data_IF_682302762793
#
_entry.id   IF_682302762793
#
_cell.length_a   1.000
_cell.length_b   1.000
_cell.length_c   1.000
_cell.angle_alpha   90.00
_cell.angle_beta   90.00
_cell.angle_gamma   90.00
#
_symmetry.space_group_name_H-M   'P 1'
#
loop_
_entity.id
_entity.type
_entity.pdbx_description
1 polymer ?
#
# COMPACT_ATOMS: atom_id res chain seq x y z
N UNK A 1 -28.75 -64.21 28.96
CA UNK A 1 -27.27 -64.02 29.06
C UNK A 1 -28.09 -62.89 27.85
N UNK A 2 -27.42 -61.93 28.30
CA UNK A 2 -28.05 -60.79 27.25
C UNK A 2 -26.43 -59.82 26.91
N UNK A 3 -25.67 -60.01 25.81
CA UNK A 3 -24.49 -58.85 25.38
C UNK A 3 -24.81 -57.81 25.70
N UNK A 4 -24.11 -57.03 25.71
CA UNK A 4 -24.45 -55.24 25.82
C UNK A 4 -23.23 -55.61 24.86
N UNK A 5 -23.96 -54.61 23.94
CA UNK A 5 -22.95 -54.12 22.42
C UNK A 5 -22.74 -52.46 22.91
N UNK A 6 -21.69 -52.30 23.51
CA UNK A 6 -21.45 -50.50 23.53
C UNK A 6 -21.23 -50.20 22.23
N UNK A 7 -21.60 -49.13 21.46
CA UNK A 7 -21.31 -48.63 20.58
C UNK A 7 -20.87 -47.28 20.51
N UNK A 8 -19.42 -47.15 20.70
CA UNK A 8 -18.45 -46.07 21.02
C UNK A 8 -18.52 -45.29 19.89
N UNK A 9 -19.33 -44.05 19.44
CA UNK A 9 -19.34 -42.87 18.53
C UNK A 9 -18.20 -42.15 18.56
N UNK A 10 -17.49 -42.67 17.93
CA UNK A 10 -16.29 -41.53 17.81
C UNK A 10 -16.75 -40.12 17.03
N UNK A 11 -16.69 -39.14 17.67
CA UNK A 11 -17.07 -37.76 17.18
C UNK A 11 -15.93 -37.24 16.83
N UNK A 12 -15.51 -37.23 15.14
CA UNK A 12 -14.32 -36.91 14.62
C UNK A 12 -14.91 -35.31 14.40
N UNK A 13 -14.63 -34.46 15.44
CA UNK A 13 -14.54 -32.91 15.57
C UNK A 13 -13.80 -32.27 14.50
N UNK A 14 -14.01 -32.27 13.45
CA UNK A 14 -13.55 -31.73 11.99
C UNK A 14 -13.37 -30.08 12.70
N UNK A 15 -12.54 -29.61 12.95
CA UNK A 15 -12.08 -28.21 13.15
C UNK A 15 -11.91 -27.60 11.92
N UNK A 16 -13.05 -27.33 11.28
CA UNK A 16 -12.90 -26.57 9.92
C UNK A 16 -12.03 -25.14 10.56
N UNK A 17 -10.50 -25.06 10.57
CA UNK A 17 -9.80 -24.23 9.96
C UNK A 17 -10.13 -23.20 8.85
N UNK A 18 -10.91 -22.12 9.07
CA UNK A 18 -11.32 -21.38 8.20
C UNK A 18 -10.06 -20.43 7.32
N UNK A 19 -9.52 -20.88 6.96
CA UNK A 19 -8.14 -20.33 5.72
C UNK A 19 -8.75 -19.47 5.97
N UNK A 20 -8.92 -17.97 5.71
CA UNK A 20 -8.88 -16.93 5.24
C UNK A 20 -8.52 -16.81 3.97
N UNK A 21 -8.77 -16.84 2.75
CA UNK A 21 -7.82 -16.93 1.72
C UNK A 21 -7.32 -15.87 1.52
N UNK A 22 -6.11 -15.18 0.76
CA UNK A 22 -5.44 -13.58 0.59
C UNK A 22 -6.47 -13.05 -0.81
N UNK A 23 -6.27 -11.80 -0.57
CA UNK A 23 -6.71 -11.18 -1.70
C UNK A 23 -5.81 -10.51 -2.59
N UNK A 24 -5.87 -10.77 -3.46
CA UNK A 24 -5.07 -10.43 -4.86
C UNK A 24 -6.28 -9.03 -5.17
N UNK A 25 -4.88 -7.80 -4.95
CA UNK A 25 -5.46 -6.55 -6.00
C UNK A 25 -4.47 -6.13 -7.29
N UNK A 26 -4.83 -5.77 -8.14
CA UNK A 26 -3.98 -5.33 -9.74
C UNK A 26 -4.67 -3.90 -10.03
N UNK A 27 -4.12 -2.80 -9.52
CA UNK A 27 -4.24 -1.49 -10.07
C UNK A 27 -3.17 -0.46 -11.60
N UNK A 28 -3.83 -0.42 -11.95
CA UNK A 28 -3.04 0.08 -12.94
C UNK A 28 -2.80 1.63 -12.50
N UNK A 29 -1.52 2.17 -13.06
CA UNK A 29 -1.02 3.25 -12.56
C UNK A 29 -0.70 4.12 -13.68
N UNK A 30 -1.42 5.53 -14.44
CA UNK A 30 -0.88 6.39 -15.42
C UNK A 30 -0.37 7.59 -15.22
N UNK A 31 0.45 7.61 -15.71
CA UNK A 31 1.55 8.95 -15.59
C UNK A 31 1.43 9.64 -16.55
N UNK A 32 0.67 11.06 -16.91
CA UNK A 32 0.75 11.90 -17.81
C UNK A 32 2.22 12.21 -18.16
N UNK A 33 2.81 12.35 -19.35
CA UNK A 33 3.86 13.13 -20.25
C UNK A 33 4.06 14.14 -19.18
N UNK A 34 5.38 15.11 -18.54
CA UNK A 34 5.55 16.40 -17.94
C UNK A 34 7.15 16.19 -18.14
N UNK A 35 6.81 18.32 -18.38
CA UNK A 35 8.01 18.78 -18.14
C UNK A 35 8.71 18.83 -16.98
N UNK A 36 10.15 18.47 -16.36
CA UNK A 36 10.96 18.47 -14.99
C UNK A 36 12.18 19.29 -15.54
N UNK A 37 12.24 20.54 -15.28
CA UNK A 37 13.45 21.54 -15.12
C UNK A 37 14.07 21.37 -16.49
N UNK A 38 13.19 21.84 -17.74
CA UNK A 38 13.24 21.62 -18.88
C UNK A 38 13.97 20.20 -19.56
N UNK A 39 13.24 19.49 -18.55
CA UNK A 39 13.75 17.59 -19.42
C UNK A 39 11.99 17.42 -19.60
N UNK A 40 11.72 16.87 -20.97
CA UNK A 40 10.13 16.01 -21.06
C UNK A 40 10.34 14.83 -20.72
N UNK A 41 9.60 14.47 -19.61
CA UNK A 41 9.19 12.83 -19.48
C UNK A 41 8.22 12.55 -20.04
N UNK A 42 8.48 11.23 -21.00
CA UNK A 42 7.24 10.74 -21.34
C UNK A 42 6.65 10.49 -20.84
N UNK A 43 4.63 9.68 -20.64
CA UNK A 43 3.98 9.66 -20.34
C UNK A 43 4.18 7.88 -20.34
N UNK A 44 4.07 7.50 -18.76
CA UNK A 44 3.97 6.30 -17.88
C UNK A 44 2.92 5.23 -17.16
N UNK A 45 3.12 4.18 -17.74
CA UNK A 45 2.07 3.16 -17.68
C UNK A 45 2.81 2.29 -16.77
N UNK A 46 2.24 1.59 -15.38
CA UNK A 46 2.43 0.75 -14.52
C UNK A 46 1.42 0.28 -13.69
N UNK A 47 1.76 -0.72 -13.36
CA UNK A 47 0.91 -1.70 -12.59
C UNK A 47 1.49 -2.23 -11.04
N UNK A 48 0.18 -1.59 -10.34
CA UNK A 48 1.18 -1.89 -8.63
C UNK A 48 -0.20 -3.50 -8.31
N UNK A 49 0.65 -4.22 -8.11
CA UNK A 49 -0.08 -5.41 -7.33
C UNK A 49 0.33 -5.56 -5.86
N UNK A 50 -0.94 -6.11 -5.58
CA UNK A 50 -0.89 -5.91 -3.52
C UNK A 50 -1.50 -7.35 -3.72
N UNK A 51 -0.84 -7.95 -2.62
CA UNK A 51 -1.38 -8.94 -1.68
C UNK A 51 -1.66 -8.82 -0.37
N UNK A 52 -3.10 -9.10 0.30
CA UNK A 52 -3.53 -8.83 1.45
C UNK A 52 -3.70 -10.04 2.07
N UNK A 53 -2.83 -10.39 3.14
CA UNK A 53 -3.28 -11.68 3.98
C UNK A 53 -3.81 -10.92 5.29
N UNK A 54 -3.44 -12.22 6.10
CA UNK A 54 -4.05 -12.37 7.92
C UNK A 54 -2.85 -11.58 8.25
N UNK A 55 -3.17 -10.27 8.70
CA UNK A 55 -1.78 -9.43 9.04
C UNK A 55 -0.66 -9.07 9.01
N UNK A 56 -0.92 -9.39 6.98
CA UNK A 56 0.27 -9.38 6.01
C UNK A 56 -0.33 -8.98 5.01
N UNK A 57 0.85 -7.62 4.25
CA UNK A 57 0.76 -6.83 3.44
C UNK A 57 1.73 -7.20 2.24
N UNK A 58 1.46 -7.57 1.19
CA UNK A 58 2.38 -7.20 0.22
C UNK A 58 2.50 -6.03 -1.16
N UNK A 59 3.03 -5.11 -1.35
CA UNK A 59 2.62 -4.12 -2.04
C UNK A 59 3.92 -3.97 -3.41
N UNK A 60 3.80 -4.58 -4.70
CA UNK A 60 4.77 -4.53 -5.50
C UNK A 60 4.53 -3.32 -6.44
N UNK A 61 5.41 -2.39 -7.18
CA UNK A 61 5.23 -1.34 -8.03
C UNK A 61 6.72 -1.62 -8.63
N UNK A 62 6.86 -1.73 -9.84
CA UNK A 62 8.10 -1.62 -10.66
C UNK A 62 9.20 -2.18 -10.09
N UNK A 63 10.16 -1.93 -9.58
CA UNK A 63 10.92 -2.54 -8.99
C UNK A 63 11.28 -2.33 -8.07
N UNK A 64 10.36 -2.17 -7.25
CA UNK A 64 10.27 -1.93 -5.81
C UNK A 64 9.05 -3.12 -5.21
N UNK A 65 9.33 -4.05 -3.68
CA UNK A 65 8.51 -4.36 -3.20
C UNK A 65 8.37 -4.20 -2.01
N UNK A 66 7.32 -3.57 -1.00
CA UNK A 66 7.06 -3.92 0.18
C UNK A 66 6.21 -5.27 0.84
N UNK A 67 6.94 -5.78 2.19
CA UNK A 67 6.53 -6.88 2.75
C UNK A 67 5.85 -6.60 3.65
N UNK A 68 4.56 -6.22 4.47
CA UNK A 68 4.49 -5.90 5.90
C UNK A 68 3.98 -7.22 6.64
N UNK A 69 4.76 -7.32 7.79
CA UNK A 69 4.06 -8.32 8.77
C UNK A 69 3.50 -7.78 10.24
N UNK A 70 2.29 -7.55 10.05
CA UNK A 70 2.23 -6.86 11.58
C UNK A 70 1.95 -7.86 13.00
N UNK A 71 2.10 -9.28 12.84
CA UNK A 71 2.05 -10.33 13.46
C UNK A 71 3.57 -10.47 13.70
N UNK A 72 4.49 -9.65 13.40
CA UNK A 72 5.89 -9.98 13.64
C UNK A 72 6.67 -8.33 13.56
N UNK A 73 5.53 -7.39 13.77
CA UNK A 73 5.99 -6.03 14.05
C UNK A 73 7.20 -5.58 13.28
N UNK A 74 7.25 -6.13 11.97
CA UNK A 74 8.06 -5.75 10.65
C UNK A 74 7.76 -5.52 9.51
N UNK A 75 8.79 -4.57 8.49
CA UNK A 75 8.48 -4.13 7.37
C UNK A 75 9.75 -4.51 6.41
N UNK A 76 9.64 -4.76 5.28
CA UNK A 76 10.89 -5.59 4.57
C UNK A 76 10.73 -4.20 3.05
N UNK A 77 11.82 -3.26 2.65
CA UNK A 77 12.06 -2.77 1.68
C UNK A 77 12.60 -3.29 0.59
N UNK A 78 12.35 -4.08 -0.42
CA UNK A 78 12.96 -4.90 -0.79
C UNK A 78 13.07 -4.39 -2.41
N UNK A 79 14.18 -4.29 -3.00
CA UNK A 79 15.32 -3.62 -4.40
C UNK A 79 15.58 -4.78 -5.11
N UNK A 80 14.84 -5.50 -5.52
CA UNK A 80 14.71 -6.44 -6.89
C UNK A 80 15.99 -6.64 -7.73
N UNK A 81 16.41 -5.04 -8.00
CA UNK A 81 17.56 -4.77 -9.06
C UNK A 81 19.09 -5.08 -8.62
N UNK A 82 19.02 -4.86 -6.96
CA UNK A 82 20.14 -4.99 -6.31
C UNK A 82 20.72 -6.60 -5.80
N UNK A 83 18.92 -7.02 -5.46
CA UNK A 83 18.93 -8.12 -5.38
C UNK A 83 19.32 -7.74 -3.36
N UNK A 84 19.01 -6.90 -2.82
CA UNK A 84 18.85 -6.47 -1.84
C UNK A 84 17.72 -6.35 -0.73
N UNK A 85 17.53 -5.78 0.52
CA UNK A 85 16.81 -5.82 0.95
C UNK A 85 16.53 -4.73 2.73
N UNK A 86 16.08 -4.07 3.20
CA UNK A 86 16.35 -3.23 4.10
C UNK A 86 14.70 -3.75 5.36
N UNK A 87 15.28 -4.10 6.60
CA UNK A 87 14.68 -4.55 7.16
C UNK A 87 14.00 -3.22 8.66
N UNK A 88 12.69 -3.37 8.90
CA UNK A 88 12.52 -2.07 9.81
C UNK A 88 11.95 -2.70 10.97
N UNK A 89 11.83 -2.22 12.20
CA UNK A 89 10.82 -2.76 12.95
C UNK A 89 9.52 -1.82 12.96
N UNK A 90 8.39 -1.94 13.37
CA UNK A 90 7.01 -1.24 13.20
C UNK A 90 6.89 -0.58 14.55
N UNK A 91 6.67 0.31 15.14
CA UNK A 91 5.94 1.54 14.06
C UNK A 91 7.26 1.93 13.19
N UNK A 92 6.69 2.38 11.72
CA UNK A 92 7.99 2.93 11.08
C UNK A 92 8.73 4.43 11.53
N UNK A 93 10.00 4.31 11.71
CA UNK A 93 10.78 5.26 12.24
C UNK A 93 11.87 5.69 10.83
N UNK A 94 11.69 6.70 10.17
CA UNK A 94 12.18 6.84 8.86
C UNK A 94 13.30 7.20 9.68
N UNK A 95 13.71 7.84 10.67
CA UNK A 95 15.05 8.07 10.86
C UNK A 95 16.20 7.20 10.66
N UNK A 96 15.68 6.47 11.34
CA UNK A 96 16.59 4.55 11.12
C UNK A 96 16.73 4.19 9.92
N UNK A 97 15.74 4.43 9.17
CA UNK A 97 15.99 3.71 7.66
C UNK A 97 16.70 4.75 6.72
N UNK A 98 17.59 6.06 7.14
CA UNK A 98 18.20 6.72 5.90
C UNK A 98 18.95 6.92 6.75
N UNK A 99 20.66 7.53 5.65
CA UNK A 99 21.37 8.07 6.19
C UNK A 99 21.30 9.17 7.29
N UNK A 100 21.96 9.83 8.58
CA UNK A 100 21.71 10.85 8.94
C UNK A 100 21.87 12.47 8.77
N UNK A 101 22.38 12.41 7.36
CA UNK A 101 22.38 13.28 6.36
C UNK A 101 21.24 13.52 5.88
N UNK A 102 20.67 12.85 5.36
CA UNK A 102 19.77 12.52 4.62
C UNK A 102 18.16 12.57 5.92
N UNK A 103 18.08 11.97 7.46
CA UNK A 103 17.53 11.71 7.98
C UNK A 103 16.75 13.62 8.50
N UNK A 104 17.86 14.58 8.38
CA UNK A 104 17.77 15.83 8.47
C UNK A 104 16.90 16.54 7.45
N UNK A 105 17.27 16.45 6.25
CA UNK A 105 16.45 17.03 5.06
C UNK A 105 15.11 16.11 5.24
N UNK A 106 14.94 15.10 5.86
CA UNK A 106 13.45 14.37 5.66
C UNK A 106 12.53 15.06 6.55
N UNK A 107 12.96 14.99 7.56
CA UNK A 107 12.58 15.78 9.01
C UNK A 107 11.74 17.23 8.15
N UNK A 108 12.34 18.02 7.43
CA UNK A 108 11.67 19.19 6.99
C UNK A 108 10.59 19.17 6.13
N UNK A 109 10.45 17.82 5.29
CA UNK A 109 9.75 16.85 4.71
C UNK A 109 8.09 16.77 5.10
N UNK A 110 7.74 17.94 6.02
CA UNK A 110 6.22 17.70 6.22
C UNK A 110 5.26 17.43 5.35
N UNK A 111 4.55 16.58 5.29
CA UNK A 111 3.30 16.84 4.24
C UNK A 111 1.91 17.20 5.05
N UNK A 112 1.62 17.68 4.97
CA UNK A 112 -0.35 18.62 5.03
C UNK A 112 -0.95 17.57 4.51
N UNK A 113 -2.10 17.10 5.16
CA UNK A 113 -3.22 16.59 4.14
C UNK A 113 -4.50 17.68 4.71
N UNK A 114 -5.32 17.67 4.11
CA UNK A 114 -7.07 17.26 4.24
C UNK A 114 -7.91 16.97 3.31
N UNK A 115 -8.45 16.18 3.91
CA UNK A 115 -9.78 15.09 3.14
C UNK A 115 -11.52 15.69 3.63
N UNK A 116 -11.75 15.91 2.15
CA UNK A 116 -13.14 16.12 2.10
C UNK A 116 -14.16 15.78 1.22
N UNK A 117 -15.02 14.98 1.88
CA UNK A 117 -16.42 14.28 1.46
C UNK A 117 -17.17 15.17 -0.31
N UNK A 118 -16.92 14.90 -0.72
CA UNK A 118 -17.14 15.65 -1.90
C UNK A 118 -19.13 15.43 -1.78
N UNK A 119 -19.81 14.31 -1.75
CA UNK A 119 -21.03 13.95 -1.60
C UNK A 119 -21.18 13.37 -3.17
N UNK A 120 -20.16 12.61 -3.80
CA UNK A 120 -19.90 12.91 -5.00
C UNK A 120 -20.08 11.22 -4.94
N UNK A 121 -20.93 10.43 -6.18
CA UNK A 121 -20.87 8.81 -6.12
C UNK A 121 -20.85 8.54 -7.39
N UNK A 122 -20.11 7.62 -8.09
CA UNK A 122 -19.64 7.24 -9.03
C UNK A 122 -19.68 5.44 -9.26
N UNK A 123 -20.32 5.10 -10.43
CA UNK A 123 -19.83 3.31 -10.82
C UNK A 123 -18.29 3.42 -11.34
N UNK A 124 -17.74 2.83 -10.61
CA UNK A 124 -16.18 2.37 -11.71
C UNK A 124 -15.94 0.60 -11.31
N UNK A 125 -16.33 0.31 -12.73
CA UNK A 125 -16.48 -1.05 -13.05
C UNK A 125 -17.17 -1.73 -12.17
N UNK A 126 -17.04 -2.59 -11.30
CA UNK A 126 -18.63 -2.94 -10.63
C UNK A 126 -18.87 -2.35 -9.08
N UNK A 127 -17.97 -1.44 -8.53
CA UNK A 127 -18.15 -0.85 -7.28
C UNK A 127 -18.75 0.48 -7.48
N UNK A 128 -19.59 -0.04 -6.17
CA UNK A 128 -20.75 1.35 -6.16
C UNK A 128 -19.75 2.41 -5.38
N UNK A 129 -18.98 3.86 -5.58
CA UNK A 129 -18.08 4.69 -4.73
C UNK A 129 -18.12 6.15 -4.25
N UNK A 130 -18.13 6.38 -3.39
CA UNK A 130 -18.11 7.69 -3.08
C UNK A 130 -16.79 8.57 -2.73
N UNK A 131 -17.03 10.05 -3.26
CA UNK A 131 -15.89 10.56 -3.92
C UNK A 131 -15.41 11.66 -2.97
N UNK A 132 -14.13 11.96 -2.46
CA UNK A 132 -13.53 12.53 -1.59
C UNK A 132 -12.61 13.48 -2.19
N UNK A 133 -12.15 14.91 -1.78
CA UNK A 133 -11.31 15.64 -2.39
C UNK A 133 -10.26 15.49 -1.46
N UNK A 134 -9.07 15.39 -1.82
CA UNK A 134 -7.72 15.46 -0.96
C UNK A 134 -6.87 16.22 -1.37
N UNK A 135 -6.54 17.47 -0.21
CA UNK A 135 -5.73 17.95 -1.12
C UNK A 135 -4.56 18.04 0.08
N UNK A 136 -3.45 17.91 -0.60
CA UNK A 136 -2.03 17.69 -0.05
C UNK A 136 -0.58 18.76 -0.53
N UNK A 137 0.13 19.07 0.98
CA UNK A 137 0.96 20.46 0.63
C UNK A 137 2.11 19.34 1.35
N UNK A 138 3.40 19.96 0.61
CA UNK A 138 4.35 19.43 0.93
C UNK A 138 5.67 20.15 0.50
N UNK A 139 6.31 21.16 1.44
CA UNK A 139 7.53 22.17 1.21
C UNK A 139 6.32 23.39 -0.03
N UNK A 140 7.06 23.16 -1.28
CA UNK A 140 5.99 24.51 -2.38
C UNK A 140 5.79 23.52 -3.14
N UNK A 141 5.47 22.21 -3.23
CA UNK A 141 4.32 21.59 -3.89
C UNK A 141 2.95 21.20 -3.32
N UNK A 142 2.18 21.67 -4.37
CA UNK A 142 0.48 21.50 -3.93
C UNK A 142 0.44 20.56 -4.85
N UNK A 143 -0.37 19.55 -4.55
CA UNK A 143 -0.93 18.05 -4.78
C UNK A 143 -2.50 18.07 -4.17
N UNK A 144 -3.24 18.14 -5.34
CA UNK A 144 -5.03 17.82 -5.55
C UNK A 144 -5.17 16.48 -5.94
N UNK A 145 -5.96 15.51 -5.17
CA UNK A 145 -6.12 14.15 -5.63
C UNK A 145 -8.01 14.24 -4.97
N UNK A 146 -8.30 13.66 -6.33
CA UNK A 146 -9.88 13.24 -6.70
C UNK A 146 -9.82 11.41 -5.75
N UNK A 147 -10.68 10.82 -4.97
CA UNK A 147 -10.48 9.60 -4.50
C UNK A 147 -11.79 9.11 -4.61
N UNK A 148 -12.30 8.18 -5.06
CA UNK A 148 -12.73 7.40 -5.20
C UNK A 148 -12.93 5.86 -4.65
N UNK A 149 -14.12 5.63 -3.63
CA UNK A 149 -13.87 4.95 -2.64
C UNK A 149 -15.10 4.34 -2.06
N UNK A 150 -15.08 2.35 -2.04
CA UNK A 150 -15.70 1.54 -1.66
C UNK A 150 -15.21 0.73 -0.40
N UNK A 151 -16.67 0.78 0.08
CA UNK A 151 -17.06 -0.48 1.07
C UNK A 151 -16.93 -1.98 0.70
N UNK A 152 -17.88 -2.17 -0.73
CA UNK A 152 -17.76 -3.51 -1.15
C UNK A 152 -17.22 -4.08 -1.94
N UNK A 153 -15.98 -4.56 -1.00
CA UNK A 153 -14.87 -5.34 -1.01
C UNK A 153 -14.21 -6.65 -0.43
N UNK A 154 -13.85 -7.55 -0.98
CA UNK A 154 -13.80 -9.15 -0.33
C UNK A 154 -13.23 -9.06 1.02
N UNK A 155 -12.65 -8.16 1.57
CA UNK A 155 -11.30 -7.90 2.72
C UNK A 155 -12.19 -6.77 3.74
N UNK A 156 -11.43 -7.16 5.02
CA UNK A 156 -11.67 -6.00 5.85
C UNK A 156 -10.48 -4.69 5.07
N UNK A 157 -11.72 -3.73 4.99
CA UNK A 157 -10.86 -2.32 4.59
C UNK A 157 -10.28 -1.60 5.81
N UNK A 158 -10.82 -1.61 6.99
CA UNK A 158 -10.36 -0.69 7.87
C UNK A 158 -9.14 -1.44 8.43
N UNK A 159 -9.03 -2.87 8.39
CA UNK A 159 -7.37 -3.66 8.73
C UNK A 159 -6.85 -3.44 7.88
N UNK A 160 -6.95 -3.20 6.19
CA UNK A 160 -6.15 -3.16 5.39
C UNK A 160 -5.59 -1.44 5.75
N UNK A 161 -6.52 -0.66 5.84
CA UNK A 161 -6.33 0.70 6.48
C UNK A 161 -5.12 0.81 7.23
N UNK A 162 -5.29 0.16 8.46
CA UNK A 162 -4.31 0.08 9.03
C UNK A 162 -3.31 -0.39 8.89
N UNK A 163 -2.88 -1.44 8.23
CA UNK A 163 -1.57 -1.93 7.44
C UNK A 163 -0.46 -0.53 6.22
N UNK A 164 -1.92 -0.07 5.88
CA UNK A 164 -0.80 0.88 4.78
C UNK A 164 -0.60 2.18 5.36
N UNK A 165 -1.47 2.31 6.79
CA UNK A 165 -0.84 3.39 7.63
C UNK A 165 0.54 3.78 7.69
N UNK A 166 1.34 2.23 8.16
CA UNK A 166 2.75 1.92 8.37
C UNK A 166 3.56 2.23 6.73
N UNK A 167 2.96 1.67 5.70
CA UNK A 167 3.29 2.09 4.16
C UNK A 167 3.34 3.00 4.43
N UNK A 168 2.12 4.38 4.46
CA UNK A 168 2.22 5.68 4.41
C UNK A 168 3.61 6.43 5.53
N UNK A 169 3.98 5.88 6.21
CA UNK A 169 4.70 6.81 7.10
C UNK A 169 6.29 6.62 5.94
N UNK A 170 6.41 5.50 4.72
CA UNK A 170 7.72 5.45 3.97
C UNK A 170 7.21 6.81 3.18
N UNK A 171 6.36 7.47 3.10
CA UNK A 171 5.92 8.69 2.33
C UNK A 171 5.98 10.06 2.88
N UNK A 172 6.68 9.86 4.06
CA UNK A 172 6.66 10.92 5.29
C UNK A 172 5.69 11.70 5.54
N UNK A 173 4.44 10.78 5.70
CA UNK A 173 3.28 11.29 6.29
C UNK A 173 2.95 11.06 8.02
N UNK A 174 2.88 12.04 8.36
CA UNK A 174 2.69 11.77 9.83
C UNK A 174 1.46 11.69 10.43
N UNK A 175 0.80 11.15 11.71
CA UNK A 175 0.23 10.62 12.33
C UNK A 175 -1.21 11.62 11.99
N UNK A 176 -1.32 13.03 11.90
CA UNK A 176 -2.14 13.82 11.23
C UNK A 176 -2.47 13.70 10.04
N UNK A 177 -1.50 13.90 8.96
CA UNK A 177 -1.99 13.39 7.72
C UNK A 177 -2.28 11.89 7.64
N UNK A 178 -2.46 10.81 8.41
CA UNK A 178 -2.55 9.63 8.39
C UNK A 178 -4.02 9.84 8.94
N UNK A 179 -4.41 10.24 9.47
CA UNK A 179 -5.79 10.13 10.45
C UNK A 179 -6.54 11.67 9.38
N UNK A 180 -6.36 12.45 8.71
CA UNK A 180 -6.81 12.38 7.58
C UNK A 180 -7.50 11.62 6.60
N UNK A 181 -6.66 10.80 6.28
CA UNK A 181 -7.11 9.57 5.06
C UNK A 181 -7.79 8.84 6.02
N UNK A 182 -8.36 8.42 7.49
CA UNK A 182 -8.94 7.71 8.04
C UNK A 182 -10.28 8.35 7.72
N UNK A 183 -10.88 9.41 7.08
CA UNK A 183 -12.09 9.78 7.06
C UNK A 183 -12.52 9.10 5.26
N UNK A 184 -11.64 8.69 4.70
CA UNK A 184 -12.37 8.18 3.49
C UNK A 184 -12.72 6.60 3.73
N UNK A 185 -13.86 6.75 3.79
CA UNK A 185 -14.56 5.65 4.04
C UNK A 185 -14.68 4.26 2.99
N UNK A 186 -13.74 3.43 3.38
CA UNK A 186 -13.74 2.24 1.93
C UNK A 186 -12.32 2.25 1.83
N UNK A 187 -12.18 1.10 0.81
CA UNK A 187 -10.71 0.93 -0.22
C UNK A 187 -10.97 1.64 -1.50
N UNK A 188 -10.25 2.72 -1.52
CA UNK A 188 -9.91 3.58 -2.79
C UNK A 188 -9.72 2.62 -3.82
N UNK A 189 -10.50 2.44 -4.74
CA UNK A 189 -10.68 2.29 -5.96
C UNK A 189 -10.37 2.90 -7.65
N UNK A 190 -10.49 4.01 -6.88
CA UNK A 190 -10.00 4.91 -8.22
C UNK A 190 -9.43 5.83 -7.20
N UNK A 191 -8.22 6.62 -8.41
CA UNK A 191 -7.63 7.95 -8.06
C UNK A 191 -7.15 9.11 -9.24
N UNK A 192 -7.34 10.78 -9.10
CA UNK A 192 -6.94 11.25 -10.14
C UNK A 192 -6.11 12.23 -9.41
N UNK A 193 -4.84 12.41 -9.24
CA UNK A 193 -4.11 13.27 -8.70
C UNK A 193 -3.00 14.27 -9.38
N UNK A 194 -3.52 15.73 -9.54
CA UNK A 194 -2.43 16.60 -9.77
C UNK A 194 -1.80 17.22 -9.13
N UNK A 195 -0.30 17.15 -9.66
CA UNK A 195 0.69 18.10 -8.91
C UNK A 195 1.13 18.64 -9.79
N UNK A 196 1.67 20.19 -8.68
CA UNK A 196 2.06 21.43 -9.44
C UNK A 196 3.82 21.04 -8.88
N UNK A 197 4.63 20.80 -9.67
CA UNK A 197 6.65 20.97 -9.42
C UNK A 197 6.80 21.86 -10.07
N UNK A 198 7.63 22.80 -9.63
CA UNK A 198 8.12 23.86 -10.40
C UNK A 198 7.46 24.72 -11.36
N UNK A 199 6.43 24.98 -11.09
CA UNK A 199 5.31 25.43 -12.75
C UNK A 199 5.23 24.60 -14.08
N UNK A 200 5.41 23.09 -13.47
CA UNK A 200 4.98 22.01 -14.30
C UNK A 200 3.87 21.30 -13.95
N UNK A 201 2.80 20.95 -14.36
CA UNK A 201 1.85 20.29 -13.78
C UNK A 201 2.03 18.42 -14.62
N UNK A 202 1.95 17.86 -13.31
CA UNK A 202 1.54 16.26 -13.41
C UNK A 202 0.40 15.52 -13.02
N UNK A 203 0.36 14.95 -13.94
CA UNK A 203 -1.12 14.07 -13.39
C UNK A 203 -0.70 12.68 -13.25
N UNK A 204 -1.79 12.02 -12.31
CA UNK A 204 -1.12 10.71 -12.34
C UNK A 204 -2.87 10.42 -11.71
N UNK A 205 -2.99 8.81 -12.60
CA UNK A 205 -4.47 8.53 -12.58
C UNK A 205 -4.09 6.76 -11.95
N UNK A 206 -5.08 6.16 -11.03
CA UNK A 206 -4.93 4.93 -10.56
C UNK A 206 -6.31 4.33 -10.81
N UNK A 207 -5.99 3.08 -11.38
CA UNK A 207 -7.41 2.54 -11.20
C UNK A 207 -7.24 0.81 -10.88
N UNK A 208 -8.48 0.88 -10.24
CA UNK A 208 -8.26 -0.81 -9.43
C UNK A 208 -9.26 -1.72 -10.46
N UNK A 209 -8.02 -3.22 -11.13
CA UNK A 209 -8.62 -3.27 -12.34
C UNK A 209 -9.57 -4.89 -11.66
N UNK A 210 -8.86 -4.92 -10.78
CA UNK A 210 -8.95 -6.79 -10.22
C UNK A 210 -8.81 -6.49 -8.57
N UNK A 211 -9.49 -7.16 -8.09
CA UNK A 211 -9.95 -7.34 -6.68
C UNK A 211 -10.37 -9.26 -6.91
N UNK A 212 -9.77 -9.69 -6.31
CA UNK A 212 -9.80 -11.31 -6.35
C UNK A 212 -9.54 -12.14 -5.53
N UNK A 213 -10.16 -13.27 -4.51
CA UNK A 213 -10.10 -13.72 -3.21
C UNK A 213 -9.34 -15.12 -3.98
N UNK A 214 -7.85 -15.46 -3.09
CA UNK A 214 -7.35 -16.29 -3.90
C UNK A 214 -5.83 -16.49 -3.22
N UNK A 215 -5.43 -18.01 -2.59
CA UNK A 215 -4.73 -17.91 -1.67
C UNK A 215 -3.03 -17.80 -2.89
N UNK A 216 -1.91 -16.51 -1.74
CA UNK A 216 -1.08 -16.39 -2.33
C UNK A 216 -0.06 -17.27 -2.50
N UNK A 217 0.50 -17.07 -4.05
CA UNK A 217 1.86 -17.85 -4.09
C UNK A 217 3.03 -18.38 -2.98
N UNK A 218 3.23 -19.51 -2.91
CA UNK A 218 4.34 -19.45 -1.61
C UNK A 218 5.24 -19.03 -1.72
N UNK A 219 5.99 -17.96 -0.89
CA UNK A 219 6.82 -17.16 -0.52
C UNK A 219 6.34 -15.61 -0.73
N UNK A 220 5.28 -15.27 -1.26
CA UNK A 220 4.83 -13.77 -1.37
C UNK A 220 4.97 -13.22 -0.21
N UNK A 221 4.95 -13.66 0.97
CA UNK A 221 5.03 -12.63 2.31
C UNK A 221 6.53 -12.44 2.77
N UNK A 222 7.66 -13.16 1.78
CA UNK A 222 8.51 -13.33 2.46
C UNK A 222 9.99 -12.76 1.30
N UNK A 223 11.01 -12.31 2.17
CA UNK A 223 12.43 -11.59 1.42
C UNK A 223 12.71 -12.69 0.36
N UNK A 224 12.76 -12.94 -1.19
CA UNK A 224 13.22 -13.90 -1.69
C UNK A 224 14.95 -13.94 -1.58
N UNK A 225 14.81 -15.65 -1.83
CA UNK A 225 16.55 -16.15 -1.44
C UNK A 225 17.46 -15.72 -1.87
N UNK A 226 18.44 -15.30 -1.48
CA UNK A 226 19.96 -14.78 -1.94
C UNK A 226 19.44 -13.68 -2.28
N UNK A 227 19.32 -12.54 -1.00
CA UNK A 227 18.82 -11.20 -1.17
C UNK A 227 20.05 -10.88 0.31
N UNK A 228 20.49 -9.96 -0.28
CA UNK A 228 21.11 -9.37 0.98
C UNK A 228 20.69 -8.18 1.90
N UNK A 229 21.06 -8.25 3.28
CA UNK A 229 20.28 -7.10 4.25
C UNK A 229 21.08 -5.77 3.98
N UNK A 230 20.31 -4.91 3.76
CA UNK A 230 21.35 -3.41 4.09
C UNK A 230 21.05 -2.68 4.98
N UNK A 231 21.70 -1.84 6.09
CA UNK A 231 21.11 -1.44 7.56
C UNK A 231 20.08 -0.14 7.14
N UNK A 232 20.38 0.52 5.92
CA UNK A 232 19.59 1.58 5.53
C UNK A 232 19.08 1.78 4.03
N UNK A 233 18.30 2.38 3.65
CA UNK A 233 17.86 2.74 2.52
C UNK A 233 18.83 3.77 2.13
N UNK A 234 19.09 3.92 0.65
CA UNK A 234 19.74 4.94 -0.21
C UNK A 234 18.62 5.90 -0.72
N UNK A 235 18.93 7.18 -1.32
CA UNK A 235 18.17 7.72 -1.30
C UNK A 235 17.98 7.95 -2.86
N UNK A 236 18.18 6.86 -3.48
CA UNK A 236 17.88 6.42 -5.22
C UNK A 236 17.18 5.25 -4.85
N UNK A 237 16.58 4.47 -3.21
CA UNK A 237 16.01 3.05 -3.05
C UNK A 237 14.19 4.33 -2.53
N UNK A 238 14.77 5.50 -2.04
CA UNK A 238 13.50 6.48 -1.70
C UNK A 238 13.10 7.39 -3.08
N UNK A 239 14.03 7.73 -4.23
CA UNK A 239 13.24 8.37 -5.22
C UNK A 239 12.31 7.68 -6.14
N UNK A 240 12.59 6.08 -6.04
CA UNK A 240 11.79 5.07 -7.28
C UNK A 240 12.77 5.32 -8.60
N UNK A 241 13.45 4.14 -8.87
CA UNK A 241 14.07 3.74 -9.81
C UNK A 241 14.07 4.23 -11.25
N UNK A 242 15.18 5.11 -11.88
CA UNK A 242 14.70 5.37 -13.13
C UNK A 242 14.88 3.92 -14.17
#
# INVERSE_FOLDING_TARGET
MMKKILFTAWLILLFSVFLTADVYIKTNVHTDAFAMMGQNQPAKDEVMEQWVGNNQLVNKTGDKIMILDMSKNVMFIVNPKDKSYVETALPLDMSKLVPKEAASMLSMMKVTVTVTPNNQTQKINKWNCTGYDVDMNMMMMQMKMKVWATVDVPFDWKLFGKMYANVAKIQFMDDNAINEFKKIAGFQVASEMTMNVMGSNMKVTTQVVEIITKDAPAGTYMVPPGFSKKDTLSLQDLRGGK
#
